data_IF_839709136136
#
_entry.id   IF_839709136136
#
_cell.length_a   1.000
_cell.length_b   1.000
_cell.length_c   1.000
_cell.angle_alpha   90.00
_cell.angle_beta   90.00
_cell.angle_gamma   90.00
#
_symmetry.space_group_name_H-M   'P 1'
#
loop_
_entity.id
_entity.type
_entity.pdbx_description
1 polymer ?
#
# COMPACT_ATOMS: atom_id res chain seq x y z
N UNK A 1 -1.03 13.69 10.14
CA UNK A 1 -2.04 13.16 10.21
C UNK A 1 -3.07 13.90 9.05
N UNK A 2 -2.62 12.77 8.01
CA UNK A 2 -3.53 13.45 6.58
C UNK A 2 -4.92 12.97 7.18
N UNK A 3 -5.85 13.51 6.97
CA UNK A 3 -7.29 13.82 7.75
C UNK A 3 -8.46 13.59 6.55
N UNK A 4 -7.44 13.17 5.52
CA UNK A 4 -8.64 12.75 4.14
C UNK A 4 -8.43 11.08 3.65
N UNK A 5 -7.66 10.23 4.78
CA UNK A 5 -7.62 9.01 4.70
C UNK A 5 -8.97 8.02 6.10
N UNK A 6 -9.75 7.13 5.50
CA UNK A 6 -10.96 6.86 6.03
C UNK A 6 -10.37 5.33 6.41
N UNK A 7 -9.50 4.52 5.53
CA UNK A 7 -9.21 3.33 5.78
C UNK A 7 -7.23 3.37 5.01
N UNK A 8 -6.58 2.82 5.98
CA UNK A 8 -5.51 2.21 4.91
C UNK A 8 -5.37 0.40 5.53
N UNK A 9 -4.97 -0.01 3.92
CA UNK A 9 -4.26 -1.25 4.74
C UNK A 9 -2.94 -1.63 3.78
N UNK A 10 -1.77 -2.08 4.80
CA UNK A 10 -0.62 -1.97 4.07
C UNK A 10 -0.12 -3.78 4.26
N UNK A 11 0.06 -4.36 3.23
CA UNK A 11 0.73 -5.88 3.58
C UNK A 11 2.03 -5.74 3.00
N UNK A 12 2.72 -6.42 3.92
CA UNK A 12 4.53 -6.30 3.39
C UNK A 12 4.66 -7.76 3.52
N UNK A 13 5.36 -8.15 2.62
CA UNK A 13 6.14 -9.91 2.64
C UNK A 13 7.69 -9.20 2.54
N UNK A 14 8.34 -10.11 3.71
CA UNK A 14 10.09 -9.91 3.82
C UNK A 14 10.52 -11.39 2.97
N UNK A 15 12.21 -10.93 2.24
CA UNK A 15 12.72 -11.91 2.13
C UNK A 15 13.02 -13.55 2.84
N UNK A 16 12.25 -13.03 4.39
CA UNK A 16 12.31 -14.37 5.36
C UNK A 16 11.28 -15.25 5.11
N UNK A 17 10.14 -14.75 4.30
CA UNK A 17 8.92 -15.47 3.90
C UNK A 17 7.79 -14.67 5.55
N UNK A 18 8.42 -13.67 6.48
CA UNK A 18 7.20 -13.18 6.87
C UNK A 18 6.68 -12.37 6.09
N UNK A 19 5.65 -12.23 6.68
CA UNK A 19 4.43 -11.68 6.09
C UNK A 19 3.65 -10.52 7.66
N UNK A 20 3.51 -8.46 7.38
CA UNK A 20 2.71 -8.39 8.12
C UNK A 20 1.75 -7.45 7.53
N UNK A 21 1.07 -7.03 8.23
CA UNK A 21 -0.36 -6.52 7.34
C UNK A 21 -0.80 -5.44 8.39
N UNK A 22 -0.74 -4.30 8.27
CA UNK A 22 -0.98 -2.90 9.04
C UNK A 22 -2.07 -2.12 8.39
N UNK A 23 -3.49 -2.16 9.51
CA UNK A 23 -4.73 -1.60 9.38
C UNK A 23 -4.43 -0.92 10.39
N UNK A 24 -5.32 0.32 9.38
CA UNK A 24 -5.63 1.50 10.36
C UNK A 24 -7.30 1.74 9.67
N UNK A 25 -8.11 2.59 10.49
CA UNK A 25 -9.42 2.08 10.63
C UNK A 25 -9.45 3.17 11.61
N UNK A 26 -10.73 4.36 11.91
CA UNK A 26 -11.14 4.84 12.78
C UNK A 26 -10.08 5.77 13.86
N UNK A 27 -8.69 6.05 13.60
CA UNK A 27 -7.60 6.43 14.11
C UNK A 27 -7.30 5.81 14.78
N UNK A 28 -7.11 4.35 14.32
CA UNK A 28 -6.83 3.18 15.38
C UNK A 28 -5.51 2.54 14.23
N UNK A 29 -4.38 2.21 14.70
CA UNK A 29 -3.81 1.76 13.90
C UNK A 29 -3.01 0.36 14.42
N UNK A 30 -3.63 -0.73 13.79
CA UNK A 30 -3.29 -2.07 14.22
C UNK A 30 -2.04 -2.93 13.14
N UNK A 31 -1.62 -3.73 13.80
CA UNK A 31 -0.55 -4.28 13.18
C UNK A 31 -0.32 -6.02 13.34
N UNK A 32 -0.93 -6.49 12.28
CA UNK A 32 -1.15 -8.14 12.37
C UNK A 32 0.04 -8.92 11.52
N UNK A 33 0.34 -10.00 11.91
CA UNK A 33 1.50 -10.73 12.02
C UNK A 33 0.73 -12.03 10.87
N UNK A 34 0.89 -12.20 9.48
CA UNK A 34 0.25 -13.80 9.07
C UNK A 34 0.75 -14.21 9.43
N UNK A 35 0.62 -15.54 9.72
CA UNK A 35 1.32 -17.19 9.99
C UNK A 35 -0.04 -18.11 9.50
N UNK A 36 0.77 -19.37 9.00
CA UNK A 36 -0.36 -20.41 8.63
C UNK A 36 -1.17 -20.78 9.64
N UNK A 37 -1.06 -20.06 11.17
CA UNK A 37 -2.07 -20.56 11.72
C UNK A 37 -3.60 -19.25 12.23
N UNK A 38 -3.55 -18.48 11.30
CA UNK A 38 -4.14 -17.59 11.44
C UNK A 38 -3.14 -16.07 11.75
N UNK A 39 -3.77 -14.95 11.63
CA UNK A 39 -3.24 -13.40 12.21
C UNK A 39 -3.02 -13.35 13.31
N UNK A 40 -1.88 -13.13 13.84
CA UNK A 40 -1.68 -12.58 15.16
C UNK A 40 -1.39 -11.04 15.40
N UNK A 41 -1.85 -10.47 15.89
CA UNK A 41 -2.05 -9.31 16.46
C UNK A 41 -0.71 -8.79 17.35
N UNK A 42 0.26 -8.11 16.33
CA UNK A 42 1.38 -7.82 17.49
C UNK A 42 1.63 -6.10 17.37
N UNK A 43 2.67 -5.81 18.48
CA UNK A 43 2.88 -4.49 18.63
C UNK A 43 3.81 -3.81 17.75
N UNK A 44 3.48 -2.79 16.87
CA UNK A 44 4.64 -1.90 15.59
C UNK A 44 6.08 -1.93 16.62
N UNK A 45 5.96 -1.28 17.74
CA UNK A 45 6.97 -0.66 18.05
C UNK A 45 8.40 0.15 17.45
N UNK A 46 7.76 0.64 15.88
CA UNK A 46 8.62 1.20 15.38
C UNK A 46 9.52 0.20 14.37
N UNK A 47 9.34 -1.52 14.70
CA UNK A 47 10.21 -2.31 14.12
C UNK A 47 10.06 -2.81 12.81
N UNK A 48 8.67 -2.96 12.23
CA UNK A 48 8.17 -3.45 10.51
C UNK A 48 7.48 -2.05 9.88
N UNK A 49 6.92 -1.08 10.62
CA UNK A 49 6.33 0.00 10.43
C UNK A 49 7.06 1.44 10.85
N UNK A 50 7.53 2.41 10.75
CA UNK A 50 7.54 3.32 11.50
C UNK A 50 6.85 3.86 12.27
N UNK A 51 6.81 4.08 13.40
CA UNK A 51 5.98 4.98 14.41
C UNK A 51 4.98 6.29 14.02
N UNK A 52 5.73 6.91 13.07
CA UNK A 52 5.64 8.16 12.35
C UNK A 52 5.16 7.83 10.74
N UNK A 53 4.86 6.36 10.77
CA UNK A 53 4.60 6.22 9.28
C UNK A 53 3.06 7.39 8.31
N UNK A 54 2.41 7.13 9.52
CA UNK A 54 0.46 7.53 9.20
C UNK A 54 1.05 9.17 9.34
N UNK A 55 1.93 9.94 9.67
CA UNK A 55 2.50 11.32 10.25
C UNK A 55 2.88 11.65 8.86
N UNK A 56 4.21 10.37 8.42
CA UNK A 56 4.90 10.90 7.43
C UNK A 56 3.97 10.85 5.89
N UNK A 57 3.02 9.78 5.91
CA UNK A 57 1.94 9.20 5.13
C UNK A 57 1.27 10.77 4.39
N UNK A 58 1.76 11.90 3.64
CA UNK A 58 1.28 12.77 3.74
C UNK A 58 0.39 12.74 2.14
N UNK A 59 -0.97 12.09 2.07
CA UNK A 59 -1.30 11.44 0.79
C UNK A 59 -2.89 12.06 0.93
N UNK A 60 -3.14 12.52 -0.13
CA UNK A 60 -5.30 13.25 -0.12
C UNK A 60 -5.26 12.17 -1.48
N UNK A 61 -6.88 12.61 -1.72
CA UNK A 61 -7.48 11.67 -2.68
C UNK A 61 -7.64 12.99 -4.26
N UNK A 62 -7.05 13.66 -3.96
CA UNK A 62 -6.25 14.63 -5.10
C UNK A 62 -5.20 14.58 -5.89
N UNK A 63 -4.23 13.18 -5.55
CA UNK A 63 -3.24 12.69 -5.57
C UNK A 63 -3.35 11.60 -6.67
N UNK A 64 -2.86 11.30 -7.91
CA UNK A 64 -2.41 10.06 -8.97
C UNK A 64 -1.82 9.49 -7.84
N UNK A 65 -2.05 7.98 -8.26
CA UNK A 65 -1.72 6.86 -7.47
C UNK A 65 0.10 6.98 -7.85
N UNK A 66 0.38 7.41 -8.86
CA UNK A 66 2.06 7.08 -8.84
C UNK A 66 2.54 8.07 -7.85
N UNK A 67 2.04 9.45 -7.40
CA UNK A 67 2.40 10.24 -6.36
C UNK A 67 2.01 9.67 -5.00
N UNK A 68 0.98 8.64 -4.71
CA UNK A 68 0.49 8.36 -3.36
C UNK A 68 1.45 7.00 -3.21
N UNK A 69 2.20 6.50 -4.23
CA UNK A 69 3.13 5.10 -4.25
C UNK A 69 4.21 5.64 -3.67
N UNK A 70 4.47 6.67 -4.47
CA UNK A 70 6.21 6.83 -3.82
C UNK A 70 5.86 7.66 -2.49
N UNK A 71 4.86 8.28 -2.49
CA UNK A 71 4.70 8.72 -0.56
C UNK A 71 4.60 7.68 0.45
N UNK A 72 4.08 6.44 -0.08
CA UNK A 72 4.01 5.31 0.61
C UNK A 72 5.14 4.70 1.10
N UNK A 73 5.61 4.29 -0.04
CA UNK A 73 7.68 3.52 0.02
C UNK A 73 7.98 4.63 0.85
N UNK A 74 8.43 6.46 0.49
CA UNK A 74 9.12 7.52 1.27
C UNK A 74 8.58 6.95 2.90
N UNK A 75 7.39 6.73 3.08
CA UNK A 75 6.95 7.14 4.72
C UNK A 75 7.36 5.55 5.18
N UNK A 76 7.17 3.75 4.49
CA UNK A 76 7.71 2.83 4.53
C UNK A 76 9.13 3.05 5.29
N UNK A 77 9.95 3.79 4.72
CA UNK A 77 11.91 4.11 4.73
C UNK A 77 12.34 2.63 4.79
N UNK A 78 12.14 1.49 5.19
CA UNK A 78 12.85 0.07 5.01
C UNK A 78 12.50 -0.53 3.44
N UNK A 79 13.79 -0.61 2.67
CA UNK A 79 13.45 -1.94 1.41
C UNK A 79 13.55 -3.09 1.64
N UNK A 80 13.58 -3.73 2.93
CA UNK A 80 13.87 -4.98 3.36
C UNK A 80 12.76 -5.79 2.68
N UNK A 81 11.24 -5.30 2.53
CA UNK A 81 10.40 -6.16 2.06
C UNK A 81 10.54 -6.60 0.54
N UNK A 82 9.89 -7.37 -0.11
CA UNK A 82 9.78 -8.22 -1.29
C UNK A 82 8.94 -7.78 -1.96
N UNK A 83 7.30 -7.26 -1.07
CA UNK A 83 6.10 -6.95 -2.09
C UNK A 83 5.97 -6.25 -0.40
N UNK A 84 5.10 -5.31 -1.38
CA UNK A 84 4.03 -4.12 -0.65
C UNK A 84 2.85 -4.44 -1.00
N UNK A 85 1.63 -4.60 -0.63
CA UNK A 85 0.04 -4.33 -1.43
C UNK A 85 -0.70 -3.28 -0.01
N UNK A 86 -1.05 -2.50 -0.96
CA UNK A 86 -1.48 -1.05 -0.55
C UNK A 86 -2.89 -0.68 -1.10
N UNK A 87 -3.79 -0.78 0.16
CA UNK A 87 -5.04 -0.45 -0.61
C UNK A 87 -5.07 0.89 0.75
N UNK A 88 -5.69 2.37 -0.09
CA UNK A 88 -6.31 3.35 0.87
C UNK A 88 -7.60 3.58 0.08
N UNK A 89 -8.59 3.90 1.13
CA UNK A 89 -9.52 4.39 1.06
C UNK A 89 -9.99 6.03 1.82
N UNK A 90 -10.21 6.67 0.86
CA UNK A 90 -9.90 8.33 1.27
C UNK A 90 -11.29 8.63 1.32
N UNK A 91 -11.63 9.63 2.44
CA UNK A 91 -12.88 9.49 3.22
C UNK A 91 -13.71 10.50 2.00
N UNK A 92 -13.94 10.64 0.73
CA UNK A 92 -14.43 11.39 -0.10
C UNK A 92 -15.43 10.00 -1.08
N UNK A 93 -14.47 8.51 -0.06
CA UNK A 93 -15.18 7.67 -1.09
C UNK A 93 -13.99 6.96 -2.13
N UNK A 94 -13.34 7.63 -2.36
CA UNK A 94 -11.99 7.04 -3.39
C UNK A 94 -11.15 6.05 -2.93
N UNK A 95 -10.95 5.06 -3.42
CA UNK A 95 -10.36 3.68 -3.06
C UNK A 95 -8.94 3.88 -4.30
N UNK A 96 -7.96 3.64 -3.72
CA UNK A 96 -6.82 3.84 -4.57
C UNK A 96 -5.98 2.39 -4.02
N UNK A 97 -5.66 1.45 -4.96
CA UNK A 97 -4.98 -0.14 -5.08
C UNK A 97 -4.17 -0.12 -5.70
N UNK A 98 -2.31 -0.37 -5.45
CA UNK A 98 -1.15 -0.46 -6.00
C UNK A 98 -0.75 -1.76 -5.17
N UNK A 99 0.32 -2.26 -5.98
CA UNK A 99 1.27 -3.61 -5.54
C UNK A 99 2.53 -2.65 -5.82
N UNK A 100 3.64 -2.86 -4.87
CA UNK A 100 4.76 -2.46 -5.07
C UNK A 100 5.66 -3.81 -4.80
N UNK A 101 6.59 -4.02 -5.76
CA UNK A 101 7.62 -5.26 -5.96
C UNK A 101 9.02 -4.85 -5.77
N UNK A 102 9.69 -5.36 -5.01
CA UNK A 102 10.73 -4.69 -4.65
C UNK A 102 11.69 -5.53 -5.32
N UNK A 103 11.97 -5.18 -6.24
CA UNK A 103 13.11 -5.65 -7.90
C UNK A 103 14.58 -4.89 -7.61
N UNK A 104 14.98 -4.68 -7.76
CA UNK A 104 16.21 -4.14 -7.83
C UNK A 104 16.39 -3.55 -8.97
N UNK A 105 16.11 -1.92 -8.87
CA UNK A 105 16.18 -1.19 -9.57
C UNK A 105 16.07 -1.37 -11.43
N UNK A 106 14.45 -0.78 -11.57
CA UNK A 106 14.01 -0.61 -12.87
C UNK A 106 13.41 0.62 -13.09
N UNK A 107 13.22 1.60 -13.70
CA UNK A 107 12.67 2.83 -14.15
C UNK A 107 11.06 2.18 -15.10
N UNK A 108 10.40 3.17 -14.97
CA UNK A 108 9.26 3.06 -15.56
C UNK A 108 8.39 2.32 -15.15
N UNK A 109 7.08 1.81 -14.97
CA UNK A 109 5.96 1.51 -15.69
C UNK A 109 4.47 2.59 -15.60
N UNK A 110 4.82 3.66 -16.97
CA UNK A 110 3.57 4.31 -17.06
C UNK A 110 2.27 3.46 -17.32
N UNK A 111 1.79 2.70 -16.56
CA UNK A 111 0.50 2.20 -16.87
C UNK A 111 -0.91 3.10 -17.55
N UNK A 112 -0.08 3.99 -18.91
CA UNK A 112 -0.98 4.52 -19.37
C UNK A 112 -1.75 3.36 -20.82
N UNK A 113 -3.29 3.52 -20.59
CA UNK A 113 -4.06 2.75 -21.88
C UNK A 113 -4.72 1.77 -21.73
N UNK A 114 -5.83 1.41 -20.97
CA UNK A 114 -7.21 2.53 -21.63
C UNK A 114 -7.72 1.89 -23.63
N UNK A 115 -8.67 1.34 -23.54
CA UNK A 115 -9.19 1.44 -24.12
C UNK A 115 -9.10 0.24 -25.62
N UNK A 116 -10.55 -0.25 -25.95
CA UNK A 116 -11.36 -0.59 -26.89
C UNK A 116 -9.93 -1.47 -27.84
N UNK A 117 -10.79 -2.77 -27.89
CA UNK A 117 -11.62 -2.97 -30.03
C UNK A 117 -12.00 -3.76 -29.66
N UNK A 118 -13.78 -3.33 -29.69
CA UNK A 118 -15.34 -4.10 -29.62
C UNK A 118 -15.15 -4.87 -31.37
N UNK A 119 -15.67 -6.24 -31.12
CA UNK A 119 -16.52 -6.47 -32.24
C UNK A 119 -16.36 -6.07 -34.01
N UNK A 120 -16.12 -6.95 -34.75
CA UNK A 120 -16.20 -7.10 -36.31
C UNK A 120 -16.13 -8.12 -36.17
N UNK A 121 -17.32 -9.10 -36.23
CA UNK A 121 -17.57 -10.79 -37.58
C UNK A 121 -17.58 -10.02 -38.97
N UNK A 122 -16.55 -11.10 -39.46
CA UNK A 122 -17.40 -11.31 -41.13
C UNK A 122 -16.44 -12.40 -41.67
N UNK A 123 -16.79 -13.15 -42.28
CA UNK A 123 -16.03 -14.02 -43.45
C UNK A 123 -15.74 -15.29 -42.69
#
# INVERSE_FOLDING_TARGET
>A
MSKDIQELTVELEFENGEKFELHFEEEELTLYKKTDAGDEEINNDGKVFPTDFMDKLSISSDMDAEKISEKVVAALGDDSFIEADIEVVFTDGSEVEFKIEAEEDDEEDEAEEDDEEDDEEDE
#
